data_IF_096131118966
#
_entry.id   IF_096131118966
#
_cell.length_a   1.000
_cell.length_b   1.000
_cell.length_c   1.000
_cell.angle_alpha   90.00
_cell.angle_beta   90.00
_cell.angle_gamma   90.00
#
_symmetry.space_group_name_H-M   'P 1'
#
loop_
_entity.id
_entity.type
_entity.pdbx_description
1 polymer ?
#
# COMPACT_ATOMS: atom_id res chain seq x y z
N UNK A 1 -6.52 8.84 -14.80
CA UNK A 1 -5.24 9.61 -15.46
C UNK A 1 -4.37 9.07 -13.94
N UNK A 2 -3.16 9.35 -14.08
CA UNK A 2 -2.00 9.32 -13.11
C UNK A 2 -1.78 10.28 -12.12
N UNK A 3 -1.26 9.85 -11.05
CA UNK A 3 -0.90 11.27 -10.10
C UNK A 3 0.33 12.27 -10.51
N UNK A 4 0.80 11.68 -11.55
CA UNK A 4 2.10 12.20 -11.93
C UNK A 4 2.17 12.83 -13.30
N UNK A 5 1.00 12.53 -14.29
CA UNK A 5 0.51 13.49 -15.41
C UNK A 5 1.59 14.77 -15.55
N UNK A 6 1.37 15.48 -15.00
CA UNK A 6 1.98 17.36 -14.41
C UNK A 6 3.60 16.33 -14.79
N UNK A 7 4.35 15.21 -14.54
CA UNK A 7 6.08 15.32 -14.58
C UNK A 7 6.13 15.14 -15.48
N UNK A 8 5.24 14.64 -16.80
CA UNK A 8 5.17 13.74 -17.79
C UNK A 8 4.48 14.46 -19.40
N UNK A 9 3.41 15.32 -18.92
CA UNK A 9 3.59 16.68 -19.81
C UNK A 9 4.18 17.11 -19.83
N UNK A 10 4.67 17.41 -21.40
CA UNK A 10 4.93 18.73 -21.95
C UNK A 10 4.23 19.86 -22.57
N UNK A 11 3.45 21.17 -21.97
CA UNK A 11 2.69 21.69 -22.82
C UNK A 11 1.80 21.29 -22.56
N UNK A 12 1.05 20.76 -21.55
CA UNK A 12 -0.36 20.06 -21.13
C UNK A 12 -0.63 18.93 -22.25
N UNK A 13 0.19 18.35 -23.08
CA UNK A 13 -0.18 17.21 -23.90
C UNK A 13 0.72 16.07 -22.95
N UNK A 14 0.16 14.88 -22.86
CA UNK A 14 1.05 13.57 -22.11
C UNK A 14 2.24 12.62 -23.51
N UNK A 15 3.35 12.66 -23.22
CA UNK A 15 4.18 12.62 -24.14
C UNK A 15 4.18 10.84 -23.41
N UNK A 16 3.38 10.28 -25.16
CA UNK A 16 3.06 8.66 -24.67
C UNK A 16 4.27 7.38 -24.57
N UNK A 17 5.75 8.01 -24.76
CA UNK A 17 6.32 7.56 -24.80
C UNK A 17 7.27 7.64 -23.56
N UNK A 18 7.35 8.97 -23.20
CA UNK A 18 7.72 9.05 -21.98
C UNK A 18 6.70 8.06 -20.99
N UNK A 19 5.51 8.31 -20.44
CA UNK A 19 4.67 7.58 -19.73
C UNK A 19 4.42 6.05 -19.85
N UNK A 20 4.94 5.69 -21.21
CA UNK A 20 4.89 4.36 -21.29
C UNK A 20 6.90 3.76 -20.56
N UNK A 21 7.55 4.56 -20.51
CA UNK A 21 8.76 4.30 -19.95
C UNK A 21 8.92 4.23 -18.35
N UNK A 22 8.16 5.48 -17.85
CA UNK A 22 8.09 5.78 -16.31
C UNK A 22 7.17 4.19 -16.04
N UNK A 23 5.91 4.12 -16.75
CA UNK A 23 5.08 2.90 -16.22
C UNK A 23 5.82 1.80 -16.22
N UNK A 24 6.31 1.41 -17.49
CA UNK A 24 7.32 0.24 -17.26
C UNK A 24 8.45 -0.09 -16.50
N UNK A 25 9.12 1.04 -16.24
CA UNK A 25 10.11 0.95 -15.05
C UNK A 25 9.49 0.91 -13.77
N UNK A 26 8.45 1.50 -13.28
CA UNK A 26 7.81 1.24 -12.25
C UNK A 26 7.46 0.02 -12.01
N UNK A 27 6.78 -0.57 -12.97
CA UNK A 27 5.94 -2.04 -13.01
C UNK A 27 7.42 -2.69 -12.36
N UNK A 28 8.30 -2.89 -13.36
CA UNK A 28 9.34 -3.63 -13.13
C UNK A 28 9.98 -3.45 -11.61
N UNK A 29 9.58 -2.62 -11.32
CA UNK A 29 10.29 -2.22 -9.84
C UNK A 29 9.66 -2.65 -8.49
N UNK A 30 8.33 -2.77 -8.97
CA UNK A 30 7.22 -3.21 -8.03
C UNK A 30 6.68 -4.69 -8.15
N UNK A 31 7.60 -5.56 -8.95
CA UNK A 31 7.48 -6.57 -9.09
C UNK A 31 5.74 -6.92 -9.96
N UNK A 32 5.32 -5.73 -10.74
CA UNK A 32 4.05 -6.33 -11.55
C UNK A 32 4.33 -7.32 -12.56
N UNK A 33 3.70 -8.38 -12.28
CA UNK A 33 3.52 -9.50 -13.26
C UNK A 33 2.70 -9.53 -14.35
N UNK A 34 3.03 -8.47 -15.35
CA UNK A 34 1.67 -8.01 -16.53
C UNK A 34 2.33 -8.89 -17.60
N UNK A 35 2.03 -9.66 -18.48
CA UNK A 35 1.86 -10.02 -20.06
C UNK A 35 2.24 -8.85 -20.66
N UNK A 36 1.16 -7.74 -21.01
CA UNK A 36 1.69 -6.51 -21.77
C UNK A 36 1.24 -5.51 -20.63
N UNK A 37 2.17 -4.17 -20.55
CA UNK A 37 2.03 -3.26 -20.00
C UNK A 37 0.66 -2.68 -20.35
N UNK A 38 -0.01 -2.36 -22.20
CA UNK A 38 -0.89 -1.66 -22.70
C UNK A 38 -2.15 -2.58 -22.31
N UNK A 39 -2.28 -3.38 -21.99
CA UNK A 39 -3.23 -4.57 -21.41
C UNK A 39 -3.91 -3.85 -20.10
N UNK A 40 -5.69 -3.76 -20.04
CA UNK A 40 -6.00 -3.32 -18.16
C UNK A 40 -6.07 -3.73 -17.52
N UNK A 41 -5.36 -3.23 -16.54
CA UNK A 41 -5.38 -3.37 -15.45
C UNK A 41 -6.14 -4.77 -14.71
N UNK A 42 -7.68 -4.75 -15.14
CA UNK A 42 -8.16 -5.49 -14.60
C UNK A 42 -8.31 -7.02 -15.78
N UNK A 43 -7.06 -7.33 -16.05
CA UNK A 43 -6.80 -8.49 -17.07
C UNK A 43 -5.86 -9.38 -15.60
N UNK A 44 -5.19 -8.68 -15.28
CA UNK A 44 -4.52 -9.08 -13.63
C UNK A 44 -4.76 -9.62 -12.70
N UNK A 45 -4.09 -10.59 -12.14
CA UNK A 45 -4.43 -10.88 -11.19
C UNK A 45 -4.74 -9.69 -9.81
N UNK A 46 -5.76 -10.08 -8.38
CA UNK A 46 -5.95 -8.92 -8.14
C UNK A 46 -4.74 -8.52 -7.01
N UNK A 47 -3.72 -9.50 -6.79
CA UNK A 47 -2.25 -9.09 -5.95
C UNK A 47 -1.39 -7.95 -7.22
N UNK A 48 -1.63 -8.49 -8.58
CA UNK A 48 -0.88 -7.45 -9.44
C UNK A 48 -1.70 -6.40 -9.85
N UNK A 49 -3.17 -6.28 -9.65
CA UNK A 49 -3.86 -5.02 -9.91
C UNK A 49 -3.43 -4.12 -8.93
N UNK A 50 -3.31 -4.82 -7.09
CA UNK A 50 -3.22 -4.17 -6.20
C UNK A 50 -1.71 -3.44 -6.24
N UNK A 51 -0.53 -3.95 -6.93
CA UNK A 51 0.78 -3.70 -7.02
C UNK A 51 0.87 -1.94 -7.78
N UNK A 52 -0.29 -2.54 -8.83
CA UNK A 52 -0.73 -1.22 -10.08
C UNK A 52 -0.92 -0.04 -8.74
N UNK A 53 -1.83 -0.12 -8.13
CA UNK A 53 -2.58 0.70 -7.18
C UNK A 53 -1.32 1.15 -6.60
N UNK A 54 -0.77 0.69 -5.76
CA UNK A 54 0.22 1.17 -5.17
C UNK A 54 1.50 1.63 -5.98
N UNK A 55 1.61 1.17 -7.06
CA UNK A 55 2.58 1.92 -7.91
C UNK A 55 2.25 3.36 -8.37
N UNK A 56 0.94 3.51 -8.65
CA UNK A 56 0.41 5.04 -9.04
C UNK A 56 0.61 6.11 -8.57
N UNK A 57 0.66 5.77 -6.74
CA UNK A 57 0.82 6.67 -5.65
C UNK A 57 2.27 6.53 -5.46
N UNK A 58 3.33 5.70 -5.58
CA UNK A 58 4.42 5.74 -5.26
C UNK A 58 5.30 6.00 -6.18
N UNK A 59 4.83 6.29 -7.42
CA UNK A 59 5.10 7.28 -8.56
C UNK A 59 5.56 8.85 -8.64
N UNK A 60 4.97 9.23 -7.65
CA UNK A 60 4.84 10.47 -6.88
C UNK A 60 5.73 10.78 -6.05
N UNK A 61 6.52 10.19 -5.22
CA UNK A 61 7.48 10.11 -4.31
C UNK A 61 7.28 10.43 -3.06
N UNK A 62 5.89 9.76 -2.30
CA UNK A 62 5.19 10.36 -1.13
C UNK A 62 6.31 10.28 -0.14
N UNK A 63 6.23 11.07 1.15
CA UNK A 63 7.04 10.99 1.98
C UNK A 63 5.92 10.10 3.10
N UNK A 64 4.76 9.69 3.18
CA UNK A 64 3.50 8.94 3.37
C UNK A 64 2.78 8.43 2.45
N UNK A 65 2.81 7.40 2.63
CA UNK A 65 1.33 6.55 2.07
C UNK A 65 0.67 5.97 2.77
N UNK A 66 -0.44 5.90 2.64
CA UNK A 66 -1.97 6.03 3.53
C UNK A 66 -2.81 4.33 2.21
N UNK A 67 -2.82 3.16 3.04
CA UNK A 67 -3.25 2.32 2.78
C UNK A 67 -4.52 1.86 3.15
N UNK A 68 -5.57 1.38 2.65
CA UNK A 68 -6.87 1.17 3.21
C UNK A 68 -7.12 -0.06 2.96
N UNK A 69 -6.79 -1.52 3.94
CA UNK A 69 -7.56 -2.87 3.53
C UNK A 69 -6.35 -3.09 1.87
N UNK A 70 -5.06 -3.05 1.84
CA UNK A 70 -4.17 -3.02 1.02
C UNK A 70 -4.16 -4.96 0.65
N UNK A 71 -4.63 -5.78 0.95
CA UNK A 71 -4.16 -7.28 1.00
C UNK A 71 -5.84 -7.57 0.68
N UNK A 72 -7.09 -7.10 0.97
CA UNK A 72 -8.21 -7.61 0.99
C UNK A 72 -8.68 -8.18 -0.52
N UNK A 73 -8.82 -9.66 -0.16
CA UNK A 73 -9.21 -10.16 -1.40
C UNK A 73 -8.08 -10.47 -2.01
N UNK A 74 -6.97 -10.70 -1.90
CA UNK A 74 -5.99 -11.49 -2.30
C UNK A 74 -5.72 -12.75 -1.92
N UNK A 75 -4.54 -13.50 -2.46
CA UNK A 75 -4.60 -15.08 -1.82
C UNK A 75 -3.04 -14.58 -0.97
N UNK A 76 -2.83 -15.27 0.03
CA UNK A 76 -1.55 -15.64 1.10
C UNK A 76 -0.07 -15.09 0.18
N UNK A 77 0.06 -15.51 -1.20
CA UNK A 77 1.33 -15.34 -2.03
C UNK A 77 1.44 -14.36 -2.24
N UNK A 78 0.45 -13.56 -2.84
CA UNK A 78 0.16 -11.97 -3.21
C UNK A 78 0.18 -11.25 -2.22
N UNK A 79 -0.42 -11.59 -0.85
CA UNK A 79 -0.31 -10.81 0.85
C UNK A 79 1.44 -10.80 0.92
N UNK A 80 1.99 -11.47 1.10
CA UNK A 80 3.52 -11.31 1.09
C UNK A 80 4.20 -10.15 -0.08
N UNK A 81 3.73 -10.53 -1.03
CA UNK A 81 4.23 -9.60 -2.08
C UNK A 81 4.35 -8.24 -1.79
N UNK A 82 2.92 -7.89 -0.87
CA UNK A 82 2.47 -6.21 -0.75
C UNK A 82 3.54 -6.19 0.83
N UNK A 83 3.53 -6.86 1.83
CA UNK A 83 4.35 -6.91 2.64
C UNK A 83 5.74 -6.80 2.18
N UNK A 84 6.31 -7.45 1.53
CA UNK A 84 7.40 -7.39 0.74
C UNK A 84 7.48 -5.77 0.24
N UNK A 85 6.80 -5.27 -0.30
CA UNK A 85 6.79 -4.00 -1.10
C UNK A 85 6.71 -2.79 0.28
N UNK A 86 6.02 -3.01 1.24
CA UNK A 86 5.76 -2.53 2.03
C UNK A 86 6.92 -1.40 3.02
N UNK A 87 7.51 -3.09 3.32
CA UNK A 87 8.33 -3.01 3.84
C UNK A 87 10.39 -2.78 3.12
N UNK A 88 10.16 -2.47 1.67
CA UNK A 88 11.16 -1.81 1.01
C UNK A 88 11.20 -0.19 0.92
N UNK A 89 9.61 -0.01 0.53
CA UNK A 89 8.99 1.48 1.01
C UNK A 89 9.63 2.05 1.89
N UNK A 90 9.48 1.84 3.25
CA UNK A 90 9.84 2.44 4.61
C UNK A 90 11.17 1.87 4.44
N UNK A 91 11.62 1.00 3.98
CA UNK A 91 13.42 0.68 3.67
C UNK A 91 14.06 2.13 2.82
N UNK A 92 13.44 2.80 2.24
CA UNK A 92 13.85 3.77 1.60
C UNK A 92 13.11 5.01 2.31
N UNK A 93 12.79 5.53 3.13
CA UNK A 93 12.14 6.51 3.79
C UNK A 93 11.06 7.09 3.68
N UNK A 94 9.96 6.04 3.09
CA UNK A 94 8.65 6.46 3.11
C UNK A 94 7.88 5.87 4.57
N UNK A 95 7.36 6.32 5.18
CA UNK A 95 6.51 6.30 5.72
C UNK A 95 4.99 5.62 5.62
N UNK A 96 4.61 4.70 6.15
CA UNK A 96 3.01 3.85 5.68
C UNK A 96 2.45 4.04 7.33
N UNK A 97 0.67 4.69 6.69
CA UNK A 97 -0.06 4.66 7.47
C UNK A 97 -0.79 3.43 6.57
N UNK A 98 -1.28 1.85 7.45
CA UNK A 98 -2.00 1.00 6.81
C UNK A 98 -3.22 0.80 7.92
N UNK A 99 -4.37 0.29 7.04
CA UNK A 99 -5.90 -0.01 8.10
C UNK A 99 -6.17 -1.25 7.62
N UNK A 100 -6.44 -1.77 8.41
CA UNK A 100 -6.75 -3.54 8.04
C UNK A 100 -7.58 -3.92 8.96
N UNK A 101 -8.36 -4.80 8.50
CA UNK A 101 -9.56 -5.38 9.77
C UNK A 101 -8.63 -6.38 9.97
N UNK A 102 -7.59 -7.26 9.80
CA UNK A 102 -6.86 -8.51 9.76
C UNK A 102 -6.00 -8.35 11.20
N UNK A 103 -6.25 -8.65 12.20
CA UNK A 103 -5.68 -8.52 13.14
C UNK A 103 -4.03 -8.79 13.14
N UNK A 104 -4.13 -10.02 12.72
CA UNK A 104 -2.41 -10.38 12.56
C UNK A 104 -1.55 -9.58 11.60
N UNK A 105 -2.17 -9.06 10.66
CA UNK A 105 -1.33 -8.29 9.23
C UNK A 105 -1.00 -6.96 10.02
N UNK A 106 -2.25 -6.10 10.96
CA UNK A 106 -1.72 -5.31 11.53
C UNK A 106 -1.19 -5.52 12.80
N UNK A 107 -0.42 -6.77 13.55
CA UNK A 107 0.33 -7.17 14.67
C UNK A 107 1.97 -7.10 13.69
N UNK A 108 1.83 -7.90 12.47
CA UNK A 108 3.10 -8.59 12.07
C UNK A 108 3.46 -7.58 11.30
N UNK A 109 2.85 -6.21 10.77
CA UNK A 109 3.76 -4.89 10.14
C UNK A 109 3.74 -3.59 10.81
N UNK A 110 2.99 -3.47 12.04
CA UNK A 110 3.03 -2.16 12.65
C UNK A 110 4.33 -1.57 13.41
N UNK A 111 4.88 -0.76 13.11
CA UNK A 111 5.78 -0.70 14.39
C UNK A 111 4.82 -0.15 15.67
N UNK A 112 3.43 0.84 15.64
CA UNK A 112 2.88 1.25 16.24
C UNK A 112 1.39 1.09 15.83
N UNK A 113 0.58 0.94 16.57
CA UNK A 113 -0.69 0.89 16.17
C UNK A 113 -1.77 1.64 17.01
N UNK A 114 -2.64 2.70 16.40
CA UNK A 114 -3.60 3.70 16.69
C UNK A 114 -4.63 2.67 16.93
N UNK A 115 -5.39 2.30 17.97
CA UNK A 115 -6.79 1.49 18.00
C UNK A 115 -8.08 2.52 17.77
N UNK A 116 -9.44 2.73 17.54
CA UNK A 116 -10.12 3.63 17.58
C UNK A 116 -11.06 2.61 18.11
N UNK A 117 -12.15 3.40 18.33
CA UNK A 117 -13.27 2.58 19.10
C UNK A 117 -14.43 3.92 19.15
N UNK A 118 -15.62 3.73 18.12
CA UNK A 118 -16.69 4.59 18.48
C UNK A 118 -16.05 6.06 18.10
N UNK A 119 -15.39 6.01 17.10
CA UNK A 119 -14.84 7.18 16.29
C UNK A 119 -14.03 8.32 16.75
N UNK A 120 -13.04 7.52 18.00
CA UNK A 120 -12.29 7.89 19.29
C UNK A 120 -11.00 7.36 19.24
N UNK A 121 -9.94 7.67 19.20
CA UNK A 121 -8.50 7.28 19.68
C UNK A 121 -8.87 6.45 21.28
N UNK A 122 -8.71 5.09 21.16
CA UNK A 122 -8.78 4.39 22.65
C UNK A 122 -7.50 4.61 22.82
N UNK A 123 -6.44 3.86 22.07
CA UNK A 123 -5.29 4.21 22.46
C UNK A 123 -4.10 4.05 21.35
N UNK A 124 -2.87 3.83 21.96
CA UNK A 124 -1.37 3.57 20.94
C UNK A 124 -0.83 2.66 21.91
N UNK A 125 -0.82 1.15 20.99
CA UNK A 125 0.36 0.59 21.41
C UNK A 125 1.58 -0.19 20.42
N UNK A 126 2.41 0.19 21.10
CA UNK A 126 4.09 -0.62 20.11
C UNK A 126 4.06 -1.29 20.09
N UNK A 127 4.63 -1.79 19.08
CA UNK A 127 4.97 -3.33 18.48
C UNK A 127 4.96 -4.45 19.82
N UNK A 128 5.85 -3.81 20.49
CA UNK A 128 6.51 -4.67 21.32
C UNK A 128 5.37 -5.28 22.50
N UNK A 129 4.55 -4.55 22.90
CA UNK A 129 3.13 -4.99 23.65
C UNK A 129 1.85 -5.04 23.00
N UNK A 130 1.95 -5.52 21.33
CA UNK A 130 1.17 -5.51 20.28
C UNK A 130 0.59 -6.86 20.61
N UNK A 131 -0.83 -7.30 21.20
CA UNK A 131 -0.84 -8.47 21.50
C UNK A 131 -2.75 -8.41 20.69
N UNK A 132 -3.20 -9.71 20.38
CA UNK A 132 -4.26 -9.81 20.35
C UNK A 132 -5.56 -9.35 21.20
N UNK A 133 -5.58 -9.96 22.44
CA UNK A 133 -6.00 -9.08 23.63
C UNK A 133 -6.22 -7.65 24.14
N UNK A 134 -4.81 -7.24 24.15
CA UNK A 134 -4.50 -5.79 24.52
C UNK A 134 -5.48 -4.57 23.17
N UNK A 135 -5.27 -4.96 21.84
CA UNK A 135 -5.86 -4.81 20.76
C UNK A 135 -7.51 -4.66 20.99
N UNK A 136 -7.92 -6.09 21.02
CA UNK A 136 -8.71 -6.39 21.46
C UNK A 136 -9.96 -5.55 22.23
N UNK A 137 -9.60 -5.43 23.83
CA UNK A 137 -10.03 -4.60 25.15
C UNK A 137 -9.58 -3.37 24.73
N UNK A 138 -9.31 -2.61 23.72
CA UNK A 138 -9.24 -0.92 23.55
C UNK A 138 -10.14 -1.23 22.39
N UNK A 139 -10.03 -1.70 21.40
CA UNK A 139 -11.15 -1.53 20.26
C UNK A 139 -12.62 -2.06 20.75
N UNK A 140 -12.70 -3.29 21.43
CA UNK A 140 -14.25 -2.83 22.43
C UNK A 140 -14.77 -1.93 23.75
N UNK A 141 -13.61 -1.37 24.09
CA UNK A 141 -13.89 0.17 24.71
C UNK A 141 -13.46 -0.22 26.27
N UNK A 142 -12.35 -1.16 26.61
CA UNK A 142 -11.74 -1.87 27.58
C UNK A 142 -10.72 -0.64 28.06
N UNK A 143 -10.70 -0.66 29.29
CA UNK A 143 -9.64 -0.01 30.10
C UNK A 143 -8.27 -1.12 30.23
#
# INVERSE_FOLDING_TARGET
>A
ALPSEERLAQSHVINDKKEFDFSSELSKRLGVKAQDINLPASTLSGGNQQKVVIAKWVGMHPKLLILDEPTRGIDIGAKKDIYDLMNELTAKGVSIMMVSSELPEVIGMSDRILVIHEGRAAGIVEHKDATQTRIMTLATGGE
#
